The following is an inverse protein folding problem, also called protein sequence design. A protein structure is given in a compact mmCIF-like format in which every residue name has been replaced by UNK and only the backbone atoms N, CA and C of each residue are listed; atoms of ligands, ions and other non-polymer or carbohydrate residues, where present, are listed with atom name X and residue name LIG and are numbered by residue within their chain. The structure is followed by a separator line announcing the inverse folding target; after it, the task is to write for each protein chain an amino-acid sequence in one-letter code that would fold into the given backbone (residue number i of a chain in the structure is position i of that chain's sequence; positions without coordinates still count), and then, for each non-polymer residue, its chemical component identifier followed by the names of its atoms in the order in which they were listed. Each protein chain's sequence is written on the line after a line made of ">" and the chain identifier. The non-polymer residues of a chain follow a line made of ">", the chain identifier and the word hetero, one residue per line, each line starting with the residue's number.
data_IF_119090488097
#
_entry.id   IF_119090488097
#
_cell.length_a   1.000
_cell.length_b   1.000
_cell.length_c   1.000
_cell.angle_alpha   90.00
_cell.angle_beta   90.00
_cell.angle_gamma   90.00
#
_symmetry.space_group_name_H-M   'P 1'
#
loop_
_entity.id
_entity.type
_entity.pdbx_description
1 polymer ?
#
# COMPACT_ATOMS: atom_id res chain seq x y z
N UNK A 1 -1.50 -30.89 4.65
CA UNK A 1 -1.01 -29.63 3.82
C UNK A 1 -1.75 -28.71 3.56
N UNK A 2 -3.14 -29.09 3.22
CA UNK A 2 -4.44 -27.96 2.83
C UNK A 2 -4.44 -26.81 3.68
N UNK A 3 -4.69 -26.83 5.25
CA UNK A 3 -5.39 -26.26 6.32
C UNK A 3 -3.80 -25.13 6.46
N UNK A 4 -2.33 -25.73 5.88
CA UNK A 4 -1.56 -25.01 6.37
C UNK A 4 -1.23 -23.81 5.16
N UNK A 5 -1.65 -24.10 4.04
CA UNK A 5 -1.67 -23.31 2.95
C UNK A 5 -2.52 -22.09 3.76
N UNK A 6 -3.71 -22.95 4.07
CA UNK A 6 -5.39 -21.66 4.51
C UNK A 6 -4.36 -20.49 5.96
N UNK A 7 -3.51 -21.29 7.24
CA UNK A 7 -3.41 -20.60 7.99
C UNK A 7 -2.25 -19.67 7.45
N UNK A 8 -1.04 -20.01 6.52
CA UNK A 8 -0.06 -19.14 5.89
C UNK A 8 -0.39 -17.67 5.40
N UNK A 9 -2.05 -18.06 4.53
CA UNK A 9 -2.33 -16.61 3.86
C UNK A 9 -3.08 -15.89 4.85
N UNK A 10 -3.98 -16.37 6.02
CA UNK A 10 -4.45 -15.40 6.96
C UNK A 10 -3.30 -15.34 7.65
N UNK A 11 -2.06 -15.59 8.37
CA UNK A 11 -0.61 -14.94 8.80
C UNK A 11 -0.33 -13.85 8.17
N UNK A 12 0.25 -13.96 6.55
CA UNK A 12 0.38 -12.76 6.19
C UNK A 12 -0.65 -11.95 5.88
N UNK A 13 -1.95 -11.92 6.03
CA UNK A 13 -3.18 -10.82 5.54
C UNK A 13 -3.35 -10.27 7.40
N UNK A 14 -3.11 -10.81 8.12
CA UNK A 14 -3.34 -10.14 9.66
C UNK A 14 -1.80 -9.11 9.66
N UNK A 15 -0.25 -9.40 9.16
CA UNK A 15 0.86 -9.01 9.23
C UNK A 15 0.44 -7.92 8.60
N UNK A 16 0.07 -8.13 7.39
CA UNK A 16 -0.04 -6.90 6.70
C UNK A 16 -1.12 -5.66 7.09
N UNK A 17 -2.16 -6.30 7.88
CA UNK A 17 -2.82 -5.46 8.09
C UNK A 17 -2.39 -4.41 9.49
N UNK A 18 -1.57 -5.40 10.02
CA UNK A 18 -0.97 -4.41 11.05
C UNK A 18 0.32 -3.76 10.40
N UNK A 19 0.88 -3.96 9.53
CA UNK A 19 2.15 -3.09 9.05
C UNK A 19 1.19 -1.92 8.27
N UNK A 20 0.24 -2.15 7.69
CA UNK A 20 -0.61 -1.02 6.95
C UNK A 20 -1.29 0.42 8.11
N UNK A 21 -1.48 -0.54 9.16
CA UNK A 21 -1.87 0.28 10.27
C UNK A 21 -0.34 1.27 10.63
N UNK A 22 0.76 0.61 10.65
CA UNK A 22 1.90 1.05 11.01
C UNK A 22 2.18 2.25 9.69
N UNK A 23 2.03 1.94 8.49
CA UNK A 23 2.48 3.02 7.23
C UNK A 23 1.45 4.23 7.58
N UNK A 24 0.12 3.66 7.70
CA UNK A 24 -0.43 4.99 7.85
C UNK A 24 -0.27 6.44 8.96
N UNK A 25 0.09 5.61 10.13
CA UNK A 25 0.62 6.20 11.14
C UNK A 25 1.76 7.48 10.53
N UNK A 26 2.85 6.96 9.73
CA UNK A 26 4.10 7.74 9.56
C UNK A 26 3.81 8.25 7.94
N UNK A 27 2.99 7.66 7.59
CA UNK A 27 2.67 8.26 5.93
C UNK A 27 1.63 9.35 5.84
N UNK A 28 0.23 9.18 7.00
CA UNK A 28 -0.32 9.53 7.20
C UNK A 28 -0.52 11.44 6.89
N UNK A 29 0.46 12.09 7.30
CA UNK A 29 1.01 13.50 7.06
C UNK A 29 0.93 13.58 5.42
N UNK A 30 2.04 12.93 5.28
CA UNK A 30 2.21 13.03 3.42
C UNK A 30 1.34 13.03 2.71
N UNK A 31 0.60 11.89 3.16
CA UNK A 31 -1.13 11.35 2.17
C UNK A 31 -1.41 13.07 2.38
N UNK A 32 -1.89 13.75 3.58
CA UNK A 32 -2.62 15.12 3.56
C UNK A 32 -1.97 16.65 2.72
N UNK A 33 -0.80 16.03 2.84
CA UNK A 33 0.62 16.75 1.67
C UNK A 33 -0.08 16.35 0.25
N UNK A 34 0.10 15.39 0.21
CA UNK A 34 -0.80 14.93 -1.77
C UNK A 34 -1.77 15.53 -1.69
N UNK A 35 -2.83 15.16 -0.99
CA UNK A 35 -4.41 16.09 -0.84
C UNK A 35 -4.05 17.61 -1.01
N UNK A 36 -2.99 18.47 -0.12
CA UNK A 36 -3.18 19.76 -0.82
C UNK A 36 -2.68 19.86 -2.00
N UNK A 37 -1.80 19.16 -2.24
CA UNK A 37 -0.77 19.38 -3.50
C UNK A 37 -1.05 18.19 -4.84
N UNK A 38 -2.78 17.72 -5.12
CA UNK A 38 -3.27 16.78 -5.76
C UNK A 38 -2.54 17.34 -7.34
N UNK A 39 -2.43 17.96 -7.72
CA UNK A 39 -2.15 18.29 -9.53
C UNK A 39 -0.76 18.12 -9.71
N UNK A 40 -0.17 18.16 -8.47
CA UNK A 40 1.49 18.20 -8.78
C UNK A 40 2.03 16.43 -8.46
N UNK A 41 1.10 15.67 -7.83
CA UNK A 41 1.11 14.63 -7.54
C UNK A 41 0.69 13.66 -8.61
N UNK A 42 -0.43 14.50 -9.62
CA UNK A 42 -1.22 13.51 -10.50
C UNK A 42 -2.39 12.88 -10.16
N UNK A 43 -2.73 13.71 -9.20
CA UNK A 43 -4.05 13.00 -8.96
C UNK A 43 -5.45 13.75 -9.20
N UNK A 44 -6.28 12.60 -9.54
CA UNK A 44 -7.54 13.31 -9.74
C UNK A 44 -8.53 13.12 -8.44
N UNK A 45 -8.48 12.52 -7.17
CA UNK A 45 -9.59 12.70 -6.16
C UNK A 45 -8.97 12.53 -5.12
N UNK A 46 -9.29 13.13 -3.76
CA UNK A 46 -8.93 13.25 -2.92
C UNK A 46 -7.56 11.84 -2.07
N UNK A 47 -6.82 11.38 -1.42
CA UNK A 47 -6.09 10.81 -1.33
C UNK A 47 -7.75 10.11 0.42
N UNK A 48 -8.26 9.35 0.50
CA UNK A 48 -8.71 8.87 1.19
C UNK A 48 -8.64 8.75 2.70
N UNK A 49 -8.98 9.06 4.18
CA UNK A 49 -8.71 9.50 5.05
C UNK A 49 -8.63 7.48 5.46
N UNK A 50 -7.27 6.94 5.98
CA UNK A 50 -7.10 5.42 6.44
C UNK A 50 -6.89 5.01 5.32
N UNK A 51 -5.88 5.71 4.05
CA UNK A 51 -6.05 4.95 2.83
C UNK A 51 -5.40 3.30 2.88
N UNK A 52 -4.20 3.30 3.58
CA UNK A 52 -3.52 2.26 3.58
C UNK A 52 -4.18 1.16 4.28
N UNK A 53 -5.16 1.07 4.99
CA UNK A 53 -6.05 -0.06 5.88
C UNK A 53 -7.33 -0.37 5.00
N UNK A 54 -8.19 1.19 4.72
CA UNK A 54 -9.26 0.71 3.52
C UNK A 54 -9.29 0.89 2.15
N UNK A 55 -8.82 2.08 1.84
CA UNK A 55 -8.82 2.28 0.28
C UNK A 55 -7.47 1.32 -0.47
N UNK A 56 -6.84 1.00 0.12
CA UNK A 56 -5.43 -0.07 -0.60
C UNK A 56 -6.30 -1.07 -0.88
N UNK A 57 -7.04 -1.52 0.30
CA UNK A 57 -7.40 -3.11 0.05
C UNK A 57 -8.99 -3.15 -0.94
N UNK A 58 -9.62 -1.81 -1.01
CA UNK A 58 -10.29 -1.56 -2.44
C UNK A 58 -9.64 -1.46 -3.68
N UNK A 59 -8.98 -1.65 -3.67
CA UNK A 59 -7.48 -1.30 -5.04
C UNK A 59 -7.34 -0.21 -5.24
N UNK A 60 -7.66 0.58 -4.37
CA UNK A 60 -7.76 1.94 -5.11
C UNK A 60 -6.14 2.53 -4.92
N UNK A 61 -5.12 2.03 -5.92
CA UNK A 61 -3.63 2.32 -6.22
C UNK A 61 -3.94 3.93 -6.64
N UNK A 62 -4.45 4.73 -6.65
CA UNK A 62 -3.53 5.68 -7.55
C UNK A 62 -2.96 6.60 -6.61
N UNK A 63 -3.23 6.97 -4.97
CA UNK A 63 -2.29 7.40 -4.67
C UNK A 63 -0.83 6.88 -3.85
N UNK A 64 -0.78 5.29 -3.78
CA UNK A 64 0.61 4.80 -3.87
C UNK A 64 1.04 4.67 -5.22
N UNK A 65 0.34 4.61 -6.48
CA UNK A 65 1.09 4.95 -7.76
C UNK A 65 1.82 6.34 -7.85
N UNK A 66 1.30 7.65 -7.18
CA UNK A 66 1.62 8.88 -7.40
C UNK A 66 2.71 8.49 -6.38
N UNK A 67 2.82 8.73 -5.35
CA UNK A 67 4.17 7.90 -4.47
C UNK A 67 4.95 7.45 -5.16
N UNK A 68 4.81 6.65 -5.89
CA UNK A 68 5.74 5.66 -6.68
C UNK A 68 6.70 6.30 -7.82
N UNK A 69 5.83 7.07 -8.53
CA UNK A 69 6.23 7.48 -9.42
C UNK A 69 6.84 9.75 -8.98
N UNK A 70 6.28 9.86 -8.12
CA UNK A 70 6.94 11.25 -7.63
C UNK A 70 8.08 10.79 -6.99
N UNK A 71 9.30 10.58 -7.84
CA UNK A 71 10.85 10.30 -6.93
C UNK A 71 11.08 11.74 -6.06
N UNK A 72 10.46 12.87 -6.31
CA UNK A 72 11.00 13.98 -6.14
C UNK A 72 9.43 15.12 -5.80
N UNK A 73 9.45 15.51 -4.25
CA UNK A 73 8.23 16.03 -4.39
C UNK A 73 8.01 17.19 -4.75
N UNK A 74 7.14 18.21 -4.99
CA UNK A 74 7.29 19.52 -5.06
C UNK A 74 8.20 20.20 -3.87
N UNK A 75 8.86 21.84 -4.07
CA UNK A 75 9.66 22.17 -2.76
C UNK A 75 8.84 22.26 -1.29
N UNK A 76 7.56 22.41 -1.61
CA UNK A 76 7.03 22.68 -0.18
C UNK A 76 6.87 21.77 0.18
N UNK A 77 5.93 20.08 -0.42
CA UNK A 77 6.45 19.10 0.24
C UNK A 77 8.05 18.65 0.62
N UNK A 78 9.01 18.56 -0.21
CA UNK A 78 10.11 18.84 0.19
C UNK A 78 10.86 19.16 1.32
N UNK A 79 10.34 20.85 1.75
CA UNK A 79 10.97 21.45 2.77
C UNK A 79 9.93 20.65 3.89
N UNK A 80 8.98 20.38 4.10
CA UNK A 80 8.44 19.81 5.12
C UNK A 80 8.30 18.16 5.99
N UNK A 81 8.90 17.82 4.27
CA UNK A 81 9.29 16.12 4.19
C UNK A 81 10.62 16.52 4.42
N UNK A 82 11.53 16.25 4.84
CA UNK A 82 12.80 15.65 5.11
C UNK A 82 13.19 14.63 4.53
N UNK A 83 12.68 13.32 5.12
CA UNK A 83 12.52 12.03 5.31
C UNK A 83 12.18 11.56 4.06
N UNK A 84 11.14 12.73 3.08
CA UNK A 84 10.29 11.64 1.67
C UNK A 84 10.34 11.02 0.82
N UNK A 85 11.77 10.35 1.00
CA UNK A 85 12.55 9.31 0.31
C UNK A 85 11.92 7.98 1.28
N UNK A 86 11.70 8.06 2.76
CA UNK A 86 11.26 6.99 3.43
C UNK A 86 10.40 7.30 3.70
N UNK A 87 9.53 8.07 3.67
CA UNK A 87 7.53 7.82 3.41
C UNK A 87 7.43 7.47 2.48
N UNK A 88 8.16 7.33 1.04
CA UNK A 88 7.49 6.88 -0.23
C UNK A 88 7.89 5.41 0.01
N UNK A 89 9.17 5.36 0.16
CA UNK A 89 9.55 3.72 0.07
C UNK A 89 9.06 2.68 1.07
N UNK A 90 8.11 3.48 2.14
CA UNK A 90 7.22 2.91 3.60
C UNK A 90 5.87 2.57 2.44
N UNK A 91 5.36 3.62 1.40
CA UNK A 91 4.03 3.75 1.52
C UNK A 91 3.84 2.91 0.47
N UNK A 92 5.30 2.65 -0.68
CA UNK A 92 5.19 1.52 -2.02
C UNK A 92 5.33 0.18 -1.64
N UNK A 93 6.17 0.13 -0.51
CA UNK A 93 6.05 -0.87 0.63
C UNK A 93 5.18 -1.72 0.65
N UNK A 94 4.06 -0.87 1.88
CA UNK A 94 2.44 -1.54 1.58
C UNK A 94 2.21 -1.44 0.53
N UNK A 95 1.92 -0.94 -0.50
CA UNK A 95 1.35 -1.29 -1.66
C UNK A 95 2.23 -3.05 -2.85
N UNK A 96 3.34 -2.72 -2.61
CA UNK A 96 3.26 -4.23 -2.89
C UNK A 96 3.38 -5.13 -2.40
N UNK A 97 3.51 -5.02 -0.68
CA UNK A 97 2.84 -6.08 0.36
C UNK A 97 1.44 -6.30 -0.31
N UNK A 98 0.59 -5.34 -0.04
CA UNK A 98 -0.81 -5.96 -0.79
C UNK A 98 -0.71 -6.31 -1.93
N UNK A 99 -0.38 -6.51 -3.32
CA UNK A 99 -0.23 -7.00 -4.45
C UNK A 99 0.70 -8.53 -4.49
N UNK A 100 1.47 -8.55 -3.21
CA UNK A 100 1.98 -9.69 -2.78
C UNK A 100 1.02 -10.93 -2.38
N UNK A 101 0.16 -10.10 -1.54
CA UNK A 101 -0.86 -11.10 -0.52
C UNK A 101 -2.15 -11.32 -1.90
N UNK A 102 -2.20 -10.63 -2.91
CA UNK A 102 -2.91 -10.84 -3.86
C UNK A 102 -3.03 -12.39 -5.02
N UNK A 103 -1.21 -11.98 -5.11
CA UNK A 103 -0.71 -13.13 -6.05
C UNK A 103 -0.54 -14.21 -5.63
N UNK A 104 -0.29 -14.15 -3.87
CA UNK A 104 -0.41 -15.52 -2.57
C UNK A 104 -1.71 -16.09 -2.78
N UNK A 105 -2.44 -15.37 -3.04
CA UNK A 105 -4.06 -16.13 -2.88
C UNK A 105 -4.56 -16.57 -3.74
N UNK A 106 -3.85 -16.01 -5.41
CA UNK A 106 -3.99 -16.72 -6.38
C UNK A 106 -3.22 -18.47 -6.84
N UNK A 107 -2.28 -18.31 -6.28
CA UNK A 107 -1.31 -19.10 -6.13
C UNK A 107 -1.72 -20.47 -5.04
N UNK A 108 -1.86 -19.91 -4.02
CA UNK A 108 -3.10 -21.37 -3.17
C UNK A 108 -4.01 -21.52 -3.75
N UNK A 109 -5.19 -20.63 -4.34
CA UNK A 109 -5.98 -21.14 -5.29
C UNK A 109 -5.90 -22.37 -6.30
N UNK A 110 -4.82 -22.15 -6.84
CA UNK A 110 -4.40 -22.95 -8.20
C UNK A 110 -3.73 -24.13 -7.64
N UNK A 111 -2.96 -24.11 -6.50
CA UNK A 111 -2.63 -25.42 -5.72
C UNK A 111 -3.42 -26.27 -5.46
N UNK A 112 -4.69 -25.56 -5.03
CA UNK A 112 -5.59 -26.28 -4.18
C UNK A 112 -6.60 -26.87 -4.94
N UNK A 113 -7.16 -26.17 -6.35
CA UNK A 113 -7.61 -26.41 -7.24
C UNK A 113 -7.21 -27.17 -8.71
N UNK A 114 -6.63 -26.92 -9.29
CA UNK A 114 -5.95 -26.60 -10.55
C UNK A 114 -5.07 -28.38 -10.51
N UNK A 115 -4.32 -27.52 -9.52
CA UNK A 115 -3.24 -29.10 -9.47
C UNK A 115 -3.40 -29.82 -8.17
N UNK A 116 -4.07 -31.09 -8.19
CA UNK A 116 -4.35 -31.63 -7.15
C UNK A 116 -2.96 -32.13 -6.08
N UNK A 117 -2.65 -31.42 -5.98
CA UNK A 117 -1.53 -31.67 -4.61
C UNK A 117 -2.36 -32.31 -3.39
#
# INVERSE_FOLDING_TARGET
>A
MREHLGYFVLGYAVLLLLFSVFVQTKVGDLLDAMNQHKQQFGLTSAVPDWYFVFALSRCRYAPARALYRTTEPPLEVAQAFPNYKQLRYLGCAAWFAHIGLGILILLVFILLRVLPL
#
